data_IF_974744656768
#
_entry.id   IF_974744656768
#
_cell.length_a   1.000
_cell.length_b   1.000
_cell.length_c   1.000
_cell.angle_alpha   90.00
_cell.angle_beta   90.00
_cell.angle_gamma   90.00
#
_symmetry.space_group_name_H-M   'P 1'
#
loop_
_entity.id
_entity.type
_entity.pdbx_description
1 polymer ?
#
# COMPACT_ATOMS: atom_id res chain seq x y z
N UNK A 1 -0.47 22.71 13.78
CA UNK A 1 -1.32 22.78 15.72
C UNK A 1 -1.64 23.77 16.35
N UNK A 2 -1.21 24.79 15.82
CA UNK A 2 -1.76 25.74 16.97
C UNK A 2 -3.06 26.33 16.81
N UNK A 3 -3.74 26.39 18.20
CA UNK A 3 -4.74 26.79 18.22
C UNK A 3 -6.15 25.43 18.47
N UNK A 4 -5.40 24.18 18.51
CA UNK A 4 -6.41 22.88 18.43
C UNK A 4 -5.98 21.92 19.67
N UNK A 5 -7.40 22.01 20.78
CA UNK A 5 -7.21 21.09 21.49
C UNK A 5 -6.98 19.64 21.54
N UNK A 6 -6.00 19.35 21.92
CA UNK A 6 -5.60 17.70 21.61
C UNK A 6 -6.21 17.23 22.97
N UNK A 7 -7.14 15.95 23.35
CA UNK A 7 -6.91 15.18 23.75
C UNK A 7 -6.59 13.91 23.85
N UNK A 8 -5.62 13.01 24.98
CA UNK A 8 -4.85 11.65 24.42
C UNK A 8 -5.57 10.95 25.81
N UNK A 9 -6.43 10.06 24.81
CA UNK A 9 -6.94 8.74 26.06
C UNK A 9 -6.53 7.50 26.06
N UNK A 10 -6.32 6.92 27.14
CA UNK A 10 -5.66 5.67 27.38
C UNK A 10 -6.45 4.58 28.20
N UNK A 11 -7.48 5.00 28.72
CA UNK A 11 -8.72 3.81 29.23
C UNK A 11 -9.75 3.65 27.95
N UNK A 12 -9.69 2.15 28.31
CA UNK A 12 -10.55 1.07 27.03
C UNK A 12 -11.79 2.04 27.44
N UNK A 13 -12.46 2.14 28.91
CA UNK A 13 -13.40 2.69 29.05
C UNK A 13 -14.34 4.06 28.09
N UNK A 14 -13.13 4.88 28.41
CA UNK A 14 -13.45 6.19 27.31
C UNK A 14 -13.20 5.92 26.09
N UNK A 15 -12.24 5.13 25.34
CA UNK A 15 -12.35 4.88 24.13
C UNK A 15 -13.46 3.88 23.13
N UNK A 16 -13.87 2.89 24.30
CA UNK A 16 -15.02 1.65 23.87
C UNK A 16 -16.38 2.55 22.98
N UNK A 17 -16.85 3.41 23.16
CA UNK A 17 -17.78 4.32 23.34
C UNK A 17 -17.83 5.56 21.44
N UNK A 18 -16.03 5.34 21.55
CA UNK A 18 -15.37 6.03 20.22
C UNK A 18 -15.32 5.13 18.85
N UNK A 19 -15.36 3.47 19.39
CA UNK A 19 -15.15 2.87 18.02
C UNK A 19 -16.68 2.20 18.35
N UNK A 20 -17.55 2.50 17.82
CA UNK A 20 -18.53 2.13 17.70
C UNK A 20 -19.14 2.06 15.82
N UNK A 21 -19.60 0.69 15.66
CA UNK A 21 -20.00 0.96 14.23
C UNK A 21 -21.02 1.58 14.25
N UNK A 22 -21.50 2.30 14.62
CA UNK A 22 -23.03 3.28 13.97
C UNK A 22 -23.15 4.55 13.77
N UNK A 23 -23.93 5.02 12.44
CA UNK A 23 -24.05 6.42 11.79
C UNK A 23 -24.23 7.22 12.64
N UNK A 24 -24.56 6.80 14.12
CA UNK A 24 -25.07 8.02 15.44
C UNK A 24 -23.33 8.18 16.20
N UNK A 25 -22.77 7.59 15.73
CA UNK A 25 -21.17 8.05 16.39
C UNK A 25 -20.82 9.18 16.65
N UNK A 26 -20.63 9.78 17.61
CA UNK A 26 -20.22 10.90 17.46
C UNK A 26 -18.66 11.41 17.43
N UNK A 27 -17.82 10.29 16.83
CA UNK A 27 -16.72 10.18 16.48
C UNK A 27 -16.06 9.61 15.08
N UNK A 28 -16.87 9.48 13.53
CA UNK A 28 -17.13 9.51 12.41
C UNK A 28 -16.09 9.41 11.83
N UNK A 29 -15.02 10.90 12.38
CA UNK A 29 -13.98 10.64 11.55
C UNK A 29 -12.51 11.44 12.33
N UNK A 30 -11.74 10.74 11.24
CA UNK A 30 -10.36 11.13 11.76
C UNK A 30 -9.68 12.17 11.69
N UNK A 31 -9.72 12.87 12.31
CA UNK A 31 -9.29 14.92 12.34
C UNK A 31 -7.76 14.77 11.49
N UNK A 32 -7.95 14.03 9.99
CA UNK A 32 -5.91 14.35 9.49
C UNK A 32 -6.35 15.23 8.71
N UNK A 33 -7.56 16.52 8.89
CA UNK A 33 -6.85 17.32 7.80
C UNK A 33 -5.87 18.48 8.22
N UNK A 34 -5.12 18.47 7.82
CA UNK A 34 -3.76 19.05 7.91
C UNK A 34 -3.62 19.90 6.29
N UNK A 35 -3.10 21.11 6.27
CA UNK A 35 -2.72 22.22 5.04
C UNK A 35 -2.00 21.05 3.80
N UNK A 36 -1.15 20.63 4.22
CA UNK A 36 -0.73 19.62 3.67
C UNK A 36 -0.94 18.44 2.68
N UNK A 37 -1.79 17.84 3.02
CA UNK A 37 -2.26 16.84 2.28
C UNK A 37 -2.88 17.45 1.11
N UNK A 38 -3.57 18.54 1.22
CA UNK A 38 -3.67 18.67 -0.44
C UNK A 38 -2.46 18.99 -1.59
N UNK A 39 -1.68 19.58 -0.74
CA UNK A 39 -0.30 20.32 -1.18
C UNK A 39 0.71 19.04 -1.95
N UNK A 40 0.44 17.63 -0.73
CA UNK A 40 0.98 16.32 -0.86
C UNK A 40 0.04 15.50 -1.62
N UNK A 41 -0.85 15.93 -2.03
CA UNK A 41 -2.18 15.36 -3.20
C UNK A 41 -2.34 13.90 -2.33
N UNK A 42 -2.08 13.80 -1.19
CA UNK A 42 -3.26 12.61 -0.48
C UNK A 42 -4.74 12.68 -0.98
N UNK A 43 -4.65 11.59 -1.69
CA UNK A 43 -5.76 11.15 -2.40
C UNK A 43 -7.03 9.80 -1.73
N UNK A 44 -6.45 9.08 -0.78
CA UNK A 44 -6.54 7.73 -0.85
C UNK A 44 -7.65 7.91 0.67
N UNK A 45 -8.06 6.35 1.12
CA UNK A 45 -9.21 6.72 2.36
C UNK A 45 -8.67 7.54 3.51
N UNK A 46 -7.36 7.23 3.88
CA UNK A 46 -7.12 7.29 5.29
C UNK A 46 -6.91 8.65 5.43
N UNK A 47 -6.93 9.65 4.32
CA UNK A 47 -6.85 11.34 4.45
C UNK A 47 -8.03 11.53 4.00
N UNK A 48 -8.97 10.94 3.91
CA UNK A 48 -10.06 11.63 3.35
C UNK A 48 -11.18 11.69 4.93
N UNK A 49 -11.81 13.43 4.81
CA UNK A 49 -12.29 13.43 5.50
C UNK A 49 -13.80 13.70 5.23
N UNK A 50 -13.85 14.01 3.84
CA UNK A 50 -15.46 14.14 3.47
C UNK A 50 -16.08 12.84 3.39
N UNK A 51 -17.40 12.34 4.43
CA UNK A 51 -18.41 11.69 4.94
C UNK A 51 -18.33 10.83 3.71
N UNK A 52 -19.43 11.40 2.28
CA UNK A 52 -19.98 10.57 1.88
C UNK A 52 -18.70 10.09 1.01
N UNK A 53 -17.72 10.91 0.21
CA UNK A 53 -16.70 9.86 -0.72
C UNK A 53 -15.73 8.90 0.31
N UNK A 54 -15.56 9.03 1.74
CA UNK A 54 -14.99 8.27 2.66
C UNK A 54 -15.86 7.09 2.17
N UNK A 55 -17.55 6.96 2.82
CA UNK A 55 -17.95 6.16 2.96
C UNK A 55 -18.53 4.98 1.54
N UNK A 56 -18.26 6.17 0.70
CA UNK A 56 -18.24 5.54 -0.80
C UNK A 56 -17.14 4.66 -1.14
N UNK A 57 -15.88 5.17 -0.71
CA UNK A 57 -14.73 4.70 -1.19
C UNK A 57 -13.96 2.92 0.01
N UNK A 58 -14.44 3.47 1.29
CA UNK A 58 -14.61 2.37 2.46
C UNK A 58 -15.76 1.22 1.78
N UNK A 59 -16.57 1.68 0.82
CA UNK A 59 -17.40 0.44 1.21
C UNK A 59 -16.67 -0.72 -0.49
N UNK A 60 -16.07 -0.04 -1.32
CA UNK A 60 -15.43 -1.03 -2.38
C UNK A 60 -14.10 -1.46 -1.74
N UNK A 61 -13.30 -1.17 -0.89
CA UNK A 61 -12.33 -1.01 -0.03
C UNK A 61 -12.42 -2.76 0.69
N UNK A 62 -13.85 -2.69 1.46
CA UNK A 62 -14.16 -3.37 2.29
C UNK A 62 -14.83 -4.99 0.98
N UNK A 63 -15.54 -4.68 0.39
CA UNK A 63 -16.53 -5.53 -1.12
C UNK A 63 -15.22 -6.63 -1.07
N UNK A 64 -14.03 -5.76 -2.16
CA UNK A 64 -12.57 -6.48 -2.34
C UNK A 64 -12.52 -7.47 -1.21
N UNK A 65 -12.16 -7.29 0.12
CA UNK A 65 -11.98 -8.22 0.92
C UNK A 65 -12.28 -8.81 1.71
N UNK A 66 -13.63 -8.39 1.02
CA UNK A 66 -14.69 -9.56 1.99
C UNK A 66 -14.95 -10.75 1.26
N UNK A 67 -14.78 -10.14 -0.28
CA UNK A 67 -14.98 -11.38 -1.15
C UNK A 67 -13.87 -12.54 -0.48
N UNK A 68 -14.58 -14.09 -0.59
CA UNK A 68 -13.84 -15.35 -0.28
C UNK A 68 -13.08 -15.37 -1.84
N UNK A 69 -13.45 -15.43 -3.19
CA UNK A 69 -11.97 -15.38 -3.74
C UNK A 69 -10.77 -14.63 -4.29
N UNK A 70 -11.12 -13.47 -3.45
CA UNK A 70 -10.42 -12.33 -2.90
C UNK A 70 -9.31 -12.98 -1.81
N UNK A 71 -9.74 -13.45 -0.78
CA UNK A 71 -8.88 -14.14 0.27
C UNK A 71 -8.23 -15.23 0.03
N UNK A 72 -8.73 -16.20 -0.60
CA UNK A 72 -8.08 -17.50 -1.41
C UNK A 72 -7.07 -16.88 -2.42
N UNK A 73 -6.99 -16.15 -2.92
CA UNK A 73 -6.14 -15.71 -3.88
C UNK A 73 -5.22 -14.69 -3.51
N UNK A 74 -5.61 -14.39 -2.15
CA UNK A 74 -3.86 -13.62 -1.50
C UNK A 74 -3.61 -14.39 -0.67
N UNK A 75 -4.16 -16.04 0.13
CA UNK A 75 -3.09 -17.15 0.86
C UNK A 75 -2.58 -17.48 -0.33
N UNK A 76 -3.36 -17.95 -1.18
CA UNK A 76 -1.96 -18.28 -2.82
C UNK A 76 -0.61 -17.87 -2.80
N UNK A 77 -1.28 -16.29 -3.18
CA UNK A 77 -0.09 -15.37 -3.56
C UNK A 77 1.13 -15.38 -2.31
N UNK A 78 0.45 -15.07 -0.95
CA UNK A 78 0.99 -15.27 -0.37
C UNK A 78 2.14 -16.70 0.03
N UNK A 79 1.64 -17.53 -0.28
CA UNK A 79 2.47 -18.58 -0.20
C UNK A 79 3.35 -19.02 -1.20
N UNK A 80 2.98 -18.68 -2.30
CA UNK A 80 3.71 -18.77 -3.09
C UNK A 80 5.21 -17.79 -3.06
N UNK A 81 5.24 -16.53 -3.18
CA UNK A 81 6.20 -15.37 -2.63
C UNK A 81 7.20 -15.74 -1.30
N UNK A 82 6.57 -16.73 -0.33
CA UNK A 82 7.13 -16.98 1.17
C UNK A 82 7.62 -18.28 0.68
N UNK A 83 7.63 -19.20 -0.15
CA UNK A 83 8.39 -20.38 -0.72
C UNK A 83 9.65 -19.68 -1.98
N UNK A 84 9.03 -18.69 -2.60
CA UNK A 84 10.49 -18.03 -3.41
C UNK A 84 11.22 -17.17 -2.39
N UNK A 85 11.03 -16.50 -1.18
CA UNK A 85 11.48 -15.62 -0.19
C UNK A 85 12.78 -16.99 0.57
N UNK A 86 12.00 -17.99 0.85
CA UNK A 86 12.58 -18.72 1.43
C UNK A 86 14.03 -19.97 0.52
N UNK A 87 13.33 -19.71 -0.67
CA UNK A 87 14.53 -20.03 -1.70
C UNK A 87 15.67 -19.34 -1.59
N UNK A 88 15.33 -18.11 -1.78
CA UNK A 88 16.49 -16.98 -1.56
C UNK A 88 17.43 -17.21 -0.62
N UNK A 89 16.87 -17.31 0.70
CA UNK A 89 17.35 -17.48 2.25
C UNK A 89 18.31 -18.81 2.07
N UNK A 90 17.76 -19.77 2.08
CA UNK A 90 18.28 -21.60 1.28
C UNK A 90 19.59 -20.94 0.63
N UNK A 91 19.57 -20.48 -0.60
CA UNK A 91 20.50 -20.00 -1.48
C UNK A 91 21.82 -19.19 -0.95
N UNK A 92 21.46 -18.21 0.15
CA UNK A 92 22.23 -17.67 0.67
C UNK A 92 22.90 -18.55 1.65
N UNK A 93 22.61 -19.11 2.53
CA UNK A 93 23.67 -20.16 3.63
C UNK A 93 22.85 -20.46 4.67
N UNK A 94 23.01 -21.07 5.40
CA UNK A 94 22.57 -21.45 6.81
C UNK A 94 23.06 -20.12 7.89
N UNK A 95 24.49 -19.59 7.93
CA UNK A 95 25.17 -18.57 8.95
C UNK A 95 25.08 -17.40 8.05
N UNK A 96 24.32 -16.47 7.44
CA UNK A 96 24.08 -15.62 6.73
C UNK A 96 23.36 -14.77 7.35
N UNK A 97 24.07 -13.13 7.60
CA UNK A 97 23.12 -12.39 8.79
C UNK A 97 22.44 -11.67 7.51
N UNK A 98 20.77 -11.96 8.19
CA UNK A 98 19.95 -11.25 7.39
C UNK A 98 19.41 -10.16 8.44
N UNK A 99 19.41 -9.30 7.43
CA UNK A 99 18.65 -7.50 7.41
C UNK A 99 17.13 -7.77 7.11
N UNK A 100 16.65 -8.53 8.61
CA UNK A 100 15.49 -9.20 8.10
C UNK A 100 14.26 -7.78 7.95
N UNK A 101 14.82 -6.39 8.23
CA UNK A 101 13.41 -5.37 7.93
C UNK A 101 13.99 -4.72 6.77
N UNK A 102 15.12 -5.19 6.13
CA UNK A 102 14.59 -5.35 4.38
C UNK A 102 14.08 -5.95 3.72
N UNK A 103 14.80 -7.20 4.07
CA UNK A 103 13.92 -8.69 3.47
C UNK A 103 12.17 -8.62 4.02
N UNK A 104 11.55 -8.09 4.90
CA UNK A 104 10.39 -7.83 5.05
C UNK A 104 9.89 -6.78 4.53
N UNK A 105 10.26 -6.10 4.19
CA UNK A 105 10.23 -4.86 3.96
C UNK A 105 9.70 -4.87 2.17
N UNK A 106 10.58 -5.99 1.67
CA UNK A 106 9.97 -6.17 0.13
C UNK A 106 9.09 -7.18 0.06
N UNK A 107 8.95 -7.96 1.16
CA UNK A 107 8.08 -9.16 1.10
C UNK A 107 7.05 -9.16 1.33
N UNK A 108 6.46 -7.93 2.29
CA UNK A 108 5.16 -7.27 2.69
C UNK A 108 5.34 -6.61 1.49
N UNK A 109 5.67 -5.63 0.85
CA UNK A 109 5.49 -5.15 -0.23
C UNK A 109 5.18 -6.00 -1.50
N UNK A 110 5.46 -7.21 -1.92
CA UNK A 110 5.35 -7.69 -2.96
C UNK A 110 3.74 -8.67 -2.52
N UNK A 111 3.83 -8.38 -1.70
CA UNK A 111 2.36 -10.07 -0.83
C UNK A 111 1.30 -8.59 -1.67
N UNK A 112 1.63 -7.36 -0.61
CA UNK A 112 0.21 -6.22 -0.98
C UNK A 112 0.28 -5.47 -2.30
N UNK A 113 1.51 -5.78 -3.38
CA UNK A 113 1.35 -4.94 -4.00
C UNK A 113 0.24 -6.63 -5.36
N UNK A 114 0.73 -7.66 -5.34
CA UNK A 114 0.36 -8.45 -6.30
C UNK A 114 -1.11 -8.43 -5.47
N UNK A 115 -1.86 -8.79 -4.42
CA UNK A 115 -2.74 -9.21 -3.57
C UNK A 115 -3.74 -7.59 -4.58
N UNK A 116 -3.36 -6.35 -4.31
CA UNK A 116 -3.34 -5.03 -4.96
C UNK A 116 -4.20 -4.80 -6.62
N UNK A 117 -3.20 -4.83 -6.91
CA UNK A 117 -2.70 -5.13 -8.59
C UNK A 117 -2.82 -6.23 -9.42
N UNK A 118 -2.32 -7.47 -8.25
CA UNK A 118 -2.75 -9.02 -9.24
C UNK A 118 -1.59 -8.47 -10.59
N UNK A 119 -0.01 -7.98 -10.08
CA UNK A 119 1.24 -7.83 -10.96
C UNK A 119 2.15 -8.44 -9.56
N UNK A 120 2.84 -9.27 -10.14
CA UNK A 120 4.19 -9.84 -9.35
C UNK A 120 4.89 -8.91 -9.48
N UNK A 121 6.02 -7.79 -8.64
CA UNK A 121 7.21 -7.22 -8.64
C UNK A 121 8.18 -7.36 -8.62
N UNK A 122 8.55 -8.74 -8.00
CA UNK A 122 9.30 -9.72 -7.95
C UNK A 122 10.58 -8.59 -7.13
N UNK A 123 10.54 -8.01 -6.16
CA UNK A 123 10.87 -6.95 -5.11
C UNK A 123 12.10 -8.28 -4.24
N UNK A 124 11.71 -9.11 -4.01
CA UNK A 124 12.46 -10.78 -3.22
C UNK A 124 13.57 -10.93 -3.96
N UNK A 125 13.25 -11.21 -5.01
CA UNK A 125 14.24 -11.59 -5.73
C UNK A 125 15.23 -10.30 -6.27
N UNK A 126 14.42 -9.53 -6.77
CA UNK A 126 15.72 -8.27 -7.35
C UNK A 126 16.27 -7.73 -5.87
N UNK A 127 16.10 -8.10 -4.64
CA UNK A 127 16.95 -7.66 -3.56
C UNK A 127 18.19 -8.95 -3.68
N UNK A 128 17.48 -10.01 -3.63
CA UNK A 128 18.48 -11.46 -3.66
C UNK A 128 19.33 -11.01 -4.44
N UNK A 129 19.33 -10.95 -5.98
CA UNK A 129 20.56 -10.63 -6.80
C UNK A 129 21.04 -9.65 -6.85
N UNK A 130 20.58 -8.44 -5.76
CA UNK A 130 20.98 -7.50 -5.83
C UNK A 130 22.54 -7.64 -4.37
N UNK A 131 22.27 -8.33 -3.38
CA UNK A 131 22.71 -9.73 -2.74
C UNK A 131 23.97 -10.46 -3.20
N UNK A 132 23.85 -11.23 -4.16
CA UNK A 132 24.61 -12.01 -4.47
C UNK A 132 25.50 -11.24 -5.70
N UNK A 133 25.13 -10.16 -6.30
CA UNK A 133 26.02 -9.25 -7.15
C UNK A 133 26.86 -8.62 -6.80
N UNK A 134 26.74 -7.99 -5.51
CA UNK A 134 27.03 -6.73 -4.56
C UNK A 134 28.44 -8.19 -3.80
N UNK A 135 28.39 -9.22 -3.50
CA UNK A 135 29.14 -9.94 -3.23
C UNK A 135 29.99 -11.16 -4.40
N UNK A 136 29.70 -10.67 -5.83
CA UNK A 136 30.53 -11.45 -6.59
C UNK A 136 30.27 -12.54 -7.18
N UNK A 137 29.35 -12.77 -6.44
CA UNK A 137 28.41 -14.60 -6.74
C UNK A 137 27.72 -14.23 -8.18
N UNK A 138 26.69 -13.62 -8.59
CA UNK A 138 26.80 -13.30 -9.67
C UNK A 138 27.23 -11.90 -11.22
N UNK A 139 27.01 -12.42 -12.01
CA UNK A 139 27.52 -11.04 -12.73
C UNK A 139 25.75 -10.95 -13.60
N UNK A 140 25.23 -9.80 -13.24
CA UNK A 140 24.00 -8.73 -13.88
C UNK A 140 24.05 -8.58 -15.02
N UNK A 141 23.58 -8.94 -16.34
CA UNK A 141 23.70 -8.45 -17.77
C UNK A 141 22.90 -7.05 -17.69
N UNK A 142 23.25 -5.83 -18.18
CA UNK A 142 22.85 -4.49 -18.40
C UNK A 142 21.14 -4.58 -18.13
N UNK A 143 20.17 -5.68 -18.60
CA UNK A 143 18.78 -5.61 -18.77
C UNK A 143 18.05 -6.21 -17.22
N UNK A 144 19.33 -7.32 -16.71
CA UNK A 144 19.07 -7.20 -15.45
C UNK A 144 19.44 -6.46 -14.41
N UNK A 145 20.25 -5.91 -14.83
CA UNK A 145 20.80 -4.69 -13.95
C UNK A 145 19.33 -3.94 -13.47
N UNK A 146 19.19 -3.00 -14.68
CA UNK A 146 18.00 -2.56 -15.19
C UNK A 146 16.95 -2.91 -14.52
N UNK A 147 16.55 -3.80 -14.19
CA UNK A 147 15.06 -4.51 -13.57
C UNK A 147 15.78 -4.39 -12.50
N UNK A 148 16.15 -4.65 -11.91
CA UNK A 148 16.62 -4.39 -10.43
C UNK A 148 16.29 -3.41 -9.85
N UNK A 149 17.85 -2.32 -10.32
CA UNK A 149 17.24 -1.42 -10.24
C UNK A 149 16.08 -0.59 -10.06
N UNK A 150 15.29 -1.33 -11.30
CA UNK A 150 13.67 -0.11 -10.96
C UNK A 150 13.01 -0.53 -9.77
N UNK A 151 12.73 -2.12 -9.97
CA UNK A 151 12.39 -2.35 -8.60
C UNK A 151 12.94 -1.86 -7.12
N UNK A 152 14.02 -1.76 -7.01
CA UNK A 152 14.45 -0.94 -5.68
C UNK A 152 14.19 0.06 -5.83
N UNK A 153 14.59 1.23 -7.11
CA UNK A 153 14.18 2.56 -6.95
C UNK A 153 12.19 2.89 -6.93
N UNK A 154 11.80 1.92 -7.15
CA UNK A 154 9.83 1.46 -6.66
C UNK A 154 9.57 1.52 -5.31
N UNK A 155 10.32 0.41 -4.60
CA UNK A 155 9.95 0.23 -3.33
C UNK A 155 10.05 1.33 -2.41
N UNK A 156 11.49 1.74 -3.02
CA UNK A 156 12.56 3.14 -1.97
C UNK A 156 11.55 4.47 -2.57
N UNK A 157 10.59 4.59 -3.29
CA UNK A 157 9.89 5.28 -3.59
C UNK A 157 8.64 5.27 -3.02
N UNK A 158 8.28 4.45 -2.88
CA UNK A 158 6.50 4.02 -1.55
C UNK A 158 7.40 4.75 -0.25
N UNK A 159 8.32 4.04 0.18
CA UNK A 159 9.54 4.62 1.53
C UNK A 159 9.37 5.97 1.89
N UNK A 160 9.56 6.75 1.18
CA UNK A 160 9.99 8.42 0.79
C UNK A 160 8.42 8.81 0.68
N UNK A 161 7.56 8.38 -0.17
CA UNK A 161 6.73 9.26 -0.22
C UNK A 161 5.90 8.58 1.65
N UNK A 162 5.70 7.84 1.88
CA UNK A 162 4.91 7.38 3.25
C UNK A 162 5.79 8.39 4.27
N UNK A 163 6.85 8.23 4.48
CA UNK A 163 7.99 9.07 5.43
C UNK A 163 7.73 10.78 5.01
N UNK A 164 7.33 11.14 3.80
CA UNK A 164 7.23 12.59 3.30
C UNK A 164 6.26 12.98 3.67
N UNK A 165 5.00 12.39 4.39
CA UNK A 165 3.40 12.65 4.90
C UNK A 165 4.31 13.81 6.23
N UNK A 166 4.96 13.02 6.85
CA UNK A 166 5.51 13.90 7.56
C UNK A 166 5.93 15.19 7.63
N UNK A 167 6.40 15.70 6.63
CA UNK A 167 7.10 16.89 6.61
C UNK A 167 5.49 17.77 6.38
N UNK A 168 4.22 17.26 5.42
CA UNK A 168 3.46 17.87 5.32
C UNK A 168 2.42 18.43 6.41
N UNK A 169 2.65 17.25 7.31
CA UNK A 169 2.05 17.38 9.04
C UNK A 169 2.36 17.93 9.81
N UNK A 170 3.74 18.10 9.92
CA UNK A 170 4.76 18.91 10.33
C UNK A 170 4.93 20.55 10.15
N UNK A 171 5.36 20.68 8.99
CA UNK A 171 5.68 22.08 8.56
C UNK A 171 4.87 23.05 8.08
N UNK A 172 4.46 24.31 8.36
CA UNK A 172 3.13 24.80 7.72
C UNK A 172 3.76 25.43 6.33
N UNK A 173 2.34 25.77 5.46
CA UNK A 173 3.20 26.27 4.11
C UNK A 173 4.07 27.33 3.88
N UNK A 174 3.95 28.46 4.79
CA UNK A 174 5.23 29.17 4.96
C UNK A 174 6.63 28.36 4.89
N UNK A 175 7.01 27.72 5.50
CA UNK A 175 8.12 26.62 6.07
C UNK A 175 8.39 25.90 4.57
N UNK A 176 7.22 25.37 4.08
CA UNK A 176 7.51 24.16 2.89
C UNK A 176 7.86 25.43 1.83
N UNK A 177 7.61 26.46 1.72
CA UNK A 177 7.83 27.00 0.63
C UNK A 177 8.92 28.57 0.74
N UNK A 178 9.63 28.89 1.85
CA UNK A 178 10.56 29.68 1.84
C UNK A 178 11.67 29.44 2.31
N UNK A 179 11.37 27.99 3.49
CA UNK A 179 12.85 27.67 4.77
C UNK A 179 14.02 26.84 3.62
N UNK A 180 14.62 27.55 3.10
CA UNK A 180 15.36 26.84 2.19
C UNK A 180 16.04 25.16 2.09
N UNK A 181 16.27 24.85 3.30
CA UNK A 181 16.75 23.49 3.56
C UNK A 181 14.89 22.41 3.63
N UNK A 182 14.08 23.64 4.21
CA UNK A 182 12.48 22.19 3.94
C UNK A 182 12.09 22.71 2.68
N UNK A 183 12.21 23.63 2.01
CA UNK A 183 12.38 23.82 0.66
C UNK A 183 12.60 22.66 -0.07
N UNK A 184 13.70 22.56 -0.24
CA UNK A 184 14.39 21.80 -1.22
C UNK A 184 14.15 20.23 -0.78
N UNK A 185 14.25 19.93 0.69
CA UNK A 185 13.00 18.45 1.21
C UNK A 185 12.07 18.52 0.26
N UNK A 186 11.06 19.27 1.00
CA UNK A 186 10.05 19.67 -0.11
C UNK A 186 9.67 19.04 -1.98
N UNK A 187 10.40 19.81 -2.22
CA UNK A 187 10.43 19.56 -3.53
C UNK A 187 10.63 18.31 -4.35
N UNK A 188 12.10 17.92 -3.54
CA UNK A 188 12.61 16.12 -3.80
C UNK A 188 11.49 15.04 -3.37
N UNK A 189 10.42 15.06 -2.21
CA UNK A 189 9.16 14.63 -2.10
C UNK A 189 7.87 14.98 -3.07
N UNK A 190 7.70 15.83 -2.94
CA UNK A 190 6.79 16.23 -4.41
C UNK A 190 7.30 15.43 -5.74
N UNK A 191 8.57 15.56 -6.01
CA UNK A 191 9.23 14.97 -7.48
C UNK A 191 9.09 13.17 -7.32
N UNK A 192 9.74 13.05 -6.17
CA UNK A 192 9.47 11.09 -5.78
C UNK A 192 8.35 10.68 -5.70
N UNK A 193 6.85 11.75 -5.03
CA UNK A 193 5.45 11.57 -5.15
C UNK A 193 4.53 11.42 -6.67
N UNK A 194 5.42 12.31 -7.57
CA UNK A 194 4.78 12.29 -9.26
C UNK A 194 5.70 10.89 -9.78
N UNK A 195 6.41 10.51 -9.35
CA UNK A 195 7.33 9.22 -9.66
C UNK A 195 6.40 8.15 -9.15
N UNK A 196 5.94 8.13 -8.32
CA UNK A 196 5.59 7.43 -7.94
C UNK A 196 3.56 7.02 -8.53
N UNK A 197 3.46 7.81 -8.57
CA UNK A 197 1.75 8.39 -8.99
C UNK A 197 1.35 7.79 -10.17
N UNK A 198 2.73 8.34 -11.08
CA UNK A 198 2.72 7.93 -12.85
C UNK A 198 2.90 6.15 -12.76
N UNK A 199 3.74 5.40 -12.07
CA UNK A 199 3.85 4.71 -11.80
C UNK A 199 2.71 3.58 -11.64
N UNK A 200 1.92 3.69 -10.72
CA UNK A 200 0.59 3.44 -10.40
C UNK A 200 -0.37 3.69 -11.13
N UNK A 201 -0.74 4.83 -11.95
CA UNK A 201 -1.37 5.11 -12.82
C UNK A 201 -1.32 4.03 -14.43
N UNK A 202 -0.53 4.28 -14.58
CA UNK A 202 0.17 3.30 -15.75
C UNK A 202 -0.15 1.85 -15.51
N UNK A 203 -0.03 1.52 -14.18
CA UNK A 203 -0.30 -0.20 -13.77
C UNK A 203 -2.26 -0.33 -13.84
N UNK A 204 -2.46 0.67 -13.38
CA UNK A 204 -4.16 1.07 -13.48
C UNK A 204 -4.57 1.14 -14.90
N UNK A 205 -3.94 1.63 -15.87
CA UNK A 205 -4.02 1.98 -17.25
C UNK A 205 -4.02 0.51 -18.11
N UNK A 206 -2.99 0.11 -17.48
CA UNK A 206 -2.49 -1.59 -18.23
C UNK A 206 -3.88 -2.40 -17.92
N UNK A 207 -4.28 -2.26 -16.57
CA UNK A 207 -5.37 -3.43 -15.94
C UNK A 207 -6.66 -2.98 -17.03
N UNK A 208 -6.94 -2.03 -16.80
CA UNK A 208 -8.32 -1.38 -17.67
C UNK A 208 -8.35 -2.34 -19.08
N UNK A 209 -7.29 -1.51 -19.95
CA UNK A 209 -6.78 -2.33 -21.21
C UNK A 209 -6.87 -4.39 -21.27
N UNK A 210 -6.13 -4.79 -20.36
CA UNK A 210 -6.45 -6.06 -20.74
C UNK A 210 -8.01 -6.29 -19.94
N UNK A 211 -8.27 -5.85 -19.20
CA UNK A 211 -9.94 -6.27 -18.83
C UNK A 211 -10.82 -5.98 -20.11
N UNK A 212 -10.58 -4.72 -20.69
CA UNK A 212 -11.90 -4.11 -21.93
C UNK A 212 -11.17 -5.42 -23.17
N UNK A 213 -9.60 -6.13 -23.14
CA UNK A 213 -9.48 -7.38 -24.53
C UNK A 213 -10.08 -8.29 -23.79
N UNK A 214 -9.86 -8.92 -22.80
CA UNK A 214 -10.43 -9.77 -22.25
C UNK A 214 -11.77 -10.54 -22.84
N UNK A 215 -12.48 -11.56 -23.35
CA UNK A 215 -13.39 -12.10 -23.77
C UNK A 215 -14.41 -12.01 -22.12
N UNK A 216 -15.98 -12.15 -22.61
CA UNK A 216 -16.96 -11.91 -21.54
C UNK A 216 -17.16 -13.37 -21.14
N UNK A 217 -16.67 -14.46 -21.72
CA UNK A 217 -16.87 -15.69 -21.27
C UNK A 217 -15.58 -16.18 -20.30
N UNK A 218 -14.56 -15.25 -20.54
CA UNK A 218 -13.59 -15.84 -19.89
C UNK A 218 -13.27 -15.11 -18.29
N UNK A 219 -13.07 -15.89 -17.33
CA UNK A 219 -12.88 -15.14 -15.98
C UNK A 219 -12.18 -13.81 -15.60
N UNK A 220 -12.20 -13.07 -14.87
CA UNK A 220 -11.44 -11.84 -14.71
C UNK A 220 -10.47 -12.18 -13.10
N UNK A 221 -9.26 -11.84 -12.87
CA UNK A 221 -8.47 -12.05 -11.71
C UNK A 221 -9.22 -11.71 -10.51
N UNK A 222 -9.13 -12.29 -9.53
CA UNK A 222 -9.40 -11.50 -8.02
C UNK A 222 -8.55 -10.87 -7.39
N UNK A 223 -8.06 -10.04 -8.02
CA UNK A 223 -7.69 -8.57 -7.16
C UNK A 223 -7.93 -7.31 -6.75
N UNK A 224 -7.64 -6.72 -6.05
CA UNK A 224 -8.42 -5.29 -5.68
C UNK A 224 -9.14 -4.35 -6.81
N UNK A 225 -7.85 -4.44 -7.26
CA UNK A 225 -7.46 -3.21 -8.67
C UNK A 225 -8.80 -3.84 -10.06
N UNK A 226 -8.68 -5.19 -9.93
CA UNK A 226 -9.98 -5.53 -11.08
C UNK A 226 -11.29 -5.42 -10.46
N UNK A 227 -11.68 -5.67 -9.25
CA UNK A 227 -12.26 -5.44 -8.59
C UNK A 227 -13.00 -3.76 -8.15
N UNK A 228 -11.62 -2.83 -8.47
CA UNK A 228 -12.26 -1.43 -8.14
C UNK A 228 -12.65 -1.10 -9.45
N UNK A 229 -11.74 -1.29 -10.94
CA UNK A 229 -12.32 -1.16 -12.28
C UNK A 229 -13.32 -1.62 -12.33
N UNK A 230 -14.11 -2.79 -12.30
CA UNK A 230 -15.01 -3.08 -12.53
C UNK A 230 -16.70 -3.33 -11.60
N UNK A 231 -16.23 -2.71 -10.76
CA UNK A 231 -17.16 -2.32 -9.48
C UNK A 231 -18.12 -1.74 -10.27
N UNK A 232 -19.69 -2.07 -10.16
CA UNK A 232 -21.07 -1.67 -10.41
C UNK A 232 -20.49 -1.05 -12.28
N UNK A 233 -19.73 -2.18 -12.88
CA UNK A 233 -19.96 -2.59 -14.31
C UNK A 233 -20.51 -3.44 -14.78
N UNK A 234 -21.15 -4.07 -16.23
CA UNK A 234 -21.12 -4.96 -16.76
C UNK A 234 -20.40 -6.38 -16.51
N UNK A 235 -19.36 -5.63 -15.86
CA UNK A 235 -17.48 -6.94 -16.00
C UNK A 235 -17.78 -6.71 -14.22
N UNK A 236 -18.26 -6.44 -13.35
CA UNK A 236 -18.51 -6.29 -11.87
C UNK A 236 -18.73 -8.12 -11.20
N UNK A 237 -17.21 -8.18 -10.50
CA UNK A 237 -16.90 -9.54 -10.55
C UNK A 237 -17.36 -10.08 -8.53
N UNK A 238 -17.81 -9.34 -8.02
CA UNK A 238 -18.02 -9.48 -7.02
C UNK A 238 -20.06 -9.17 -7.34
N UNK A 239 -20.49 -10.32 -6.86
CA UNK A 239 -22.23 -10.61 -7.09
C UNK A 239 -22.91 -9.70 -5.60
N UNK A 240 -22.10 -9.32 -4.44
CA UNK A 240 -22.70 -8.81 -3.44
C UNK A 240 -22.50 -7.54 -3.51
N UNK A 241 -23.43 -6.36 -3.30
CA UNK A 241 -23.56 -5.24 -3.17
C UNK A 241 -23.59 -4.70 -1.88
N UNK A 242 -23.14 -4.14 -1.09
CA UNK A 242 -23.09 -4.28 0.53
C UNK A 242 -23.78 -2.28 0.74
N UNK A 243 -23.82 -1.77 -0.54
CA UNK A 243 -24.54 -0.23 -0.71
C UNK A 243 -25.38 -0.11 -0.93
N UNK A 244 -25.73 1.51 -0.20
CA UNK A 244 -27.07 2.13 -0.60
C UNK A 244 -27.53 2.46 -1.93
N UNK A 245 -28.24 2.18 -2.71
CA UNK A 245 -28.72 2.73 -3.69
C UNK A 245 -28.03 3.69 -4.84
N UNK A 246 -27.76 4.92 -3.92
CA UNK A 246 -27.06 5.76 -4.24
C UNK A 246 -25.47 6.35 -4.54
N UNK A 247 -24.64 4.80 -4.29
CA UNK A 247 -23.67 4.70 -4.19
C UNK A 247 -23.40 3.64 -5.16
N UNK A 248 -24.08 3.29 -6.39
CA UNK A 248 -24.27 2.26 -7.17
C UNK A 248 -23.09 2.90 -8.41
N UNK A 249 -22.46 3.75 -8.80
CA UNK A 249 -21.47 4.24 -9.83
C UNK A 249 -20.45 3.22 -9.85
N UNK A 250 -19.88 3.67 -10.91
CA UNK A 250 -18.61 3.27 -11.28
C UNK A 250 -17.36 4.07 -10.46
N UNK A 251 -16.18 3.44 -10.05
CA UNK A 251 -15.44 4.67 -9.49
C UNK A 251 -14.26 4.98 -10.88
N UNK A 252 -14.03 6.50 -10.16
CA UNK A 252 -13.02 7.11 -11.07
C UNK A 252 -11.31 6.60 -11.23
N UNK A 253 -10.79 6.94 -12.39
CA UNK A 253 -9.16 6.66 -11.81
C UNK A 253 -8.60 7.35 -10.69
N UNK A 254 -8.95 8.40 -10.36
CA UNK A 254 -8.55 9.32 -9.06
C UNK A 254 -8.53 8.20 -7.85
N UNK A 255 -10.14 7.83 -7.69
CA UNK A 255 -10.72 7.09 -6.45
C UNK A 255 -9.90 5.10 -6.63
N UNK A 256 -9.85 5.00 -7.50
CA UNK A 256 -9.21 3.27 -7.78
C UNK A 256 -7.78 4.26 -7.11
N UNK A 257 -7.01 5.22 -7.90
CA UNK A 257 -5.82 5.34 -7.27
C UNK A 257 -5.51 5.71 -6.04
N UNK A 258 -6.04 6.55 -5.36
CA UNK A 258 -6.03 6.78 -4.11
C UNK A 258 -6.35 5.15 -3.16
N UNK A 259 -7.18 4.69 -3.16
CA UNK A 259 -7.41 3.04 -2.80
C UNK A 259 -5.86 2.15 -2.78
N UNK A 260 -5.36 1.79 -4.23
CA UNK A 260 -4.00 1.60 -4.52
C UNK A 260 -3.22 1.83 -3.61
N UNK A 261 -2.84 3.09 -3.48
CA UNK A 261 -1.63 3.64 -2.40
C UNK A 261 -2.07 3.94 -1.38
N UNK A 262 -3.04 3.62 -0.83
CA UNK A 262 -2.99 3.69 0.52
C UNK A 262 -2.87 2.04 0.89
N UNK A 263 -3.37 1.22 0.30
CA UNK A 263 -3.31 -0.07 0.05
C UNK A 263 -1.58 -0.18 0.50
N UNK A 264 -0.92 0.26 -0.74
CA UNK A 264 0.26 0.14 -0.86
C UNK A 264 1.25 0.29 0.56
N UNK A 265 1.27 1.06 1.01
CA UNK A 265 1.48 1.79 2.11
C UNK A 265 1.31 1.28 3.26
N UNK A 266 0.23 1.12 4.10
CA UNK A 266 -0.13 -0.07 4.74
C UNK A 266 -0.16 -1.11 5.16
N UNK A 267 0.01 -2.07 3.99
CA UNK A 267 0.75 -3.16 3.57
C UNK A 267 1.66 -3.82 3.41
N UNK A 268 2.88 -2.61 2.97
CA UNK A 268 4.26 -2.34 2.97
C UNK A 268 4.73 -2.61 4.67
N UNK A 269 4.46 -1.32 4.89
CA UNK A 269 5.32 -0.91 6.22
C UNK A 269 4.76 -1.72 7.50
N UNK A 270 3.94 -1.70 7.97
CA UNK A 270 3.24 -2.24 9.01
C UNK A 270 3.53 -3.25 9.61
N UNK A 271 3.50 -4.21 8.03
CA UNK A 271 3.31 -5.80 8.09
C UNK A 271 4.88 -6.25 7.98
N UNK A 272 5.93 -5.09 7.23
CA UNK A 272 6.96 -5.63 7.61
C UNK A 272 7.90 -5.38 8.93
N UNK A 273 7.01 -4.34 9.93
CA UNK A 273 7.56 -4.40 11.09
C UNK A 273 6.58 -5.23 12.05
N UNK A 274 5.83 -6.02 11.89
CA UNK A 274 4.79 -6.89 12.35
C UNK A 274 5.96 -8.00 12.06
N UNK A 275 5.93 -8.64 11.23
CA UNK A 275 6.85 -9.65 11.62
C UNK A 275 8.06 -9.78 11.59
N UNK A 276 8.91 -8.06 11.66
CA UNK A 276 10.12 -8.30 12.74
C UNK A 276 10.14 -8.37 13.74
N UNK A 277 8.83 -7.84 14.84
CA UNK A 277 8.34 -7.69 16.34
C UNK A 277 8.55 -9.26 16.49
N UNK A 278 7.52 -10.28 15.31
CA UNK A 278 7.16 -11.49 15.46
C UNK A 278 8.33 -12.42 15.89
N UNK A 279 9.50 -12.14 14.51
CA UNK A 279 10.67 -12.80 14.83
C UNK A 279 11.65 -12.46 16.27
N UNK A 280 11.62 -11.25 16.01
CA UNK A 280 12.68 -10.65 17.81
C UNK A 280 11.75 -11.38 18.83
N UNK A 281 10.47 -11.56 18.71
CA UNK A 281 10.03 -12.32 20.04
C UNK A 281 10.26 -14.08 20.25
N UNK A 282 10.03 -14.46 19.00
CA UNK A 282 10.08 -15.80 18.66
C UNK A 282 11.78 -16.07 19.15
N UNK A 283 12.62 -15.20 18.99
CA UNK A 283 14.08 -15.36 19.18
C UNK A 283 14.53 -15.19 20.48
N UNK A 284 14.21 -14.08 21.13
CA UNK A 284 14.04 -13.74 22.41
C UNK A 284 13.36 -14.75 23.55
N UNK A 285 12.68 -15.59 23.22
CA UNK A 285 11.85 -16.26 24.13
C UNK A 285 11.03 -17.54 23.17
N UNK A 286 12.53 -18.33 22.76
CA UNK A 286 12.02 -19.61 22.29
C UNK A 286 11.76 -20.84 23.21
N UNK A 287 11.08 -20.32 24.61
CA UNK A 287 10.45 -21.51 25.51
C UNK A 287 8.36 -21.47 24.98
N UNK A 288 9.12 -20.13 24.43
CA UNK A 288 7.12 -19.95 24.19
C UNK A 288 6.74 -20.40 22.94
#
# INVERSE_FOLDING_TARGET
>A
MAGKRLIVLCSIDLIKNMNISSTKTKYPFRNIHFEGSAEYGLQGLASNNDPKSWKYKRQFYTQAMMTPSFNYQAVEWTNELWNEMESCWNNLGENYELDLIKWMHRFSNEIIFRISTGVKNDTVISYYKNIDHENNIIVLNEKEREKVEESENFIQSIDTFFKGIVYFVIFNRFMRHYIPFIRGKVKGLLKNRDYLYNKVYEIIKKRRIEIENTPLDQPLRHDMLTSHITANTKRDINPVKHADDDLLRPMTDEEIFGSIIDSMGAGTITTANFFCFIVYYLGRYPEK
#
